data_IF_796579408781
#
_entry.id   IF_796579408781
#
_cell.length_a   1.000
_cell.length_b   1.000
_cell.length_c   1.000
_cell.angle_alpha   90.00
_cell.angle_beta   90.00
_cell.angle_gamma   90.00
#
_symmetry.space_group_name_H-M   'P 1'
#
loop_
_entity.id
_entity.type
_entity.pdbx_description
1 polymer ?
#
# COMPACT_ATOMS: atom_id res chain seq x y z
N UNK A 1 2.08 2.69 -22.08
CA UNK A 1 2.06 2.76 -20.78
C UNK A 1 3.42 3.53 -20.27
N UNK A 2 4.17 4.33 -20.12
CA UNK A 2 5.71 4.72 -20.06
C UNK A 2 5.90 4.38 -18.53
N UNK A 3 5.50 5.53 -17.39
CA UNK A 3 5.19 5.52 -16.01
C UNK A 3 3.85 5.29 -15.85
N UNK A 4 4.46 3.93 -14.44
CA UNK A 4 3.73 3.81 -13.40
C UNK A 4 3.87 4.26 -11.92
N UNK A 5 3.07 4.79 -11.22
CA UNK A 5 3.42 5.82 -10.17
C UNK A 5 2.12 4.75 -9.00
N UNK A 6 2.88 4.30 -8.05
CA UNK A 6 2.07 3.73 -7.12
C UNK A 6 1.91 4.75 -5.79
N UNK A 7 1.02 5.18 -5.31
CA UNK A 7 0.60 6.17 -4.36
C UNK A 7 -0.05 4.96 -3.10
N UNK A 8 0.83 5.39 -1.88
CA UNK A 8 0.17 4.23 -0.67
C UNK A 8 0.66 5.63 0.64
N UNK A 9 -1.05 4.91 1.05
CA UNK A 9 -1.29 6.27 1.98
C UNK A 9 -1.39 5.11 3.41
N UNK A 10 -0.71 5.32 4.55
CA UNK A 10 -0.37 4.79 5.66
C UNK A 10 -1.71 5.14 6.40
N UNK A 11 -2.42 4.41 6.75
CA UNK A 11 -3.99 4.36 7.62
C UNK A 11 -3.17 3.98 8.82
N UNK A 12 -3.00 2.59 8.83
CA UNK A 12 -2.15 2.63 10.12
C UNK A 12 -1.06 1.42 10.47
N UNK A 13 0.12 1.48 11.30
CA UNK A 13 0.91 1.04 11.62
C UNK A 13 0.14 0.04 12.76
N UNK A 14 0.91 -1.39 12.81
CA UNK A 14 0.47 -1.64 14.44
C UNK A 14 2.20 -2.33 14.78
N UNK A 15 2.80 -1.78 15.90
CA UNK A 15 4.25 -2.21 16.03
C UNK A 15 3.96 -2.83 17.44
N UNK A 16 3.36 -4.49 17.43
CA UNK A 16 4.04 -5.30 18.45
C UNK A 16 4.25 -6.28 17.98
N UNK A 17 4.17 -7.26 19.06
CA UNK A 17 4.71 -8.78 18.47
C UNK A 17 5.00 -8.95 17.31
N UNK A 18 3.24 -8.59 16.45
CA UNK A 18 3.91 -8.54 14.90
C UNK A 18 3.90 -7.25 14.42
N UNK A 19 4.63 -7.27 13.25
CA UNK A 19 4.44 -5.96 12.95
C UNK A 19 3.32 -6.00 11.49
N UNK A 20 2.33 -5.00 11.65
CA UNK A 20 1.81 -4.81 10.96
C UNK A 20 0.96 -3.51 9.81
N UNK A 21 1.31 -3.26 8.50
CA UNK A 21 1.33 -1.90 8.05
C UNK A 21 -0.56 -2.64 7.57
N UNK A 22 -1.26 -1.27 7.94
CA UNK A 22 -2.52 -1.00 7.17
C UNK A 22 -2.45 0.29 5.96
N UNK A 23 -2.83 0.13 4.62
CA UNK A 23 -3.06 1.21 4.04
C UNK A 23 -4.44 0.84 2.57
N UNK A 24 -4.26 2.36 2.36
CA UNK A 24 -5.01 2.37 1.01
C UNK A 24 -3.64 2.84 -0.27
N UNK A 25 -3.96 2.50 -1.64
CA UNK A 25 -3.22 2.62 -2.70
C UNK A 25 -4.05 3.02 -3.64
N UNK A 26 -3.60 4.00 -4.21
CA UNK A 26 -3.57 4.34 -6.03
C UNK A 26 -2.63 4.12 -7.19
N UNK A 27 -2.84 3.35 -7.85
CA UNK A 27 -1.50 2.87 -9.27
C UNK A 27 -2.05 3.82 -10.33
N UNK A 28 -1.63 5.00 -10.52
CA UNK A 28 -1.71 5.59 -11.82
C UNK A 28 -0.73 5.18 -13.18
N UNK A 29 -1.17 5.03 -14.24
CA UNK A 29 -0.64 4.89 -15.29
C UNK A 29 -0.61 6.29 -16.33
N UNK A 30 0.67 6.91 -16.43
CA UNK A 30 0.98 8.05 -16.97
C UNK A 30 0.09 8.99 -17.15
N UNK A 31 -0.19 9.27 -15.78
CA UNK A 31 -1.12 10.14 -14.42
C UNK A 31 -2.36 9.83 -14.48
N UNK A 32 -3.09 8.83 -14.83
CA UNK A 32 -3.93 8.05 -14.87
C UNK A 32 -4.57 7.48 -14.01
N UNK A 33 -5.42 7.53 -12.79
CA UNK A 33 -5.43 6.66 -11.78
C UNK A 33 -6.17 4.85 -12.25
N UNK A 34 -5.73 3.91 -12.55
CA UNK A 34 -6.27 2.86 -13.51
C UNK A 34 -6.87 1.21 -12.24
N UNK A 35 -6.27 1.59 -10.63
CA UNK A 35 -6.36 1.13 -10.17
C UNK A 35 -6.68 1.77 -8.79
N UNK A 36 -7.23 1.35 -7.83
CA UNK A 36 -7.74 1.38 -6.12
C UNK A 36 -7.88 0.47 -5.22
N UNK A 37 -6.89 0.52 -4.54
CA UNK A 37 -7.06 -0.47 -3.15
C UNK A 37 -7.21 -0.28 -1.78
N UNK A 38 -7.71 -0.58 -1.14
CA UNK A 38 -7.91 -0.28 0.00
C UNK A 38 -8.21 -1.49 1.16
N UNK A 39 -7.56 -0.81 2.29
CA UNK A 39 -7.35 -1.62 3.44
C UNK A 39 -6.58 -2.34 3.15
N UNK A 40 -5.23 -2.36 2.60
CA UNK A 40 -4.18 -3.58 2.23
C UNK A 40 -3.20 -4.11 3.42
N UNK A 41 -3.21 -4.76 3.88
CA UNK A 41 -3.10 -5.29 4.77
C UNK A 41 -1.18 -6.25 4.67
N UNK A 42 -0.06 -5.87 5.41
CA UNK A 42 1.29 -6.49 5.21
C UNK A 42 1.54 -6.50 6.68
N UNK A 43 1.79 -7.99 6.68
CA UNK A 43 2.58 -8.36 7.75
C UNK A 43 4.18 -8.55 7.53
N UNK A 44 4.70 -8.17 8.77
CA UNK A 44 6.61 -8.36 8.32
C UNK A 44 6.88 -9.46 9.74
N UNK A 45 7.01 -10.75 9.23
CA UNK A 45 7.58 -12.03 9.76
C UNK A 45 9.08 -11.95 10.12
N UNK A 46 9.67 -12.12 11.31
CA UNK A 46 10.86 -12.67 11.82
C UNK A 46 10.94 -14.13 11.67
N UNK A 47 11.66 -14.45 11.11
CA UNK A 47 12.09 -16.40 11.03
C UNK A 47 12.18 -16.46 12.54
#
# INVERSE_FOLDING_TARGET
>A
IKKVTYKVDMKRVINRRLVMGIGDGVLEADGNPIYHTQDLRVGLYQR
#
